data_IF_741894973346
#
_entry.id   IF_741894973346
#
_cell.length_a   1.000
_cell.length_b   1.000
_cell.length_c   1.000
_cell.angle_alpha   90.00
_cell.angle_beta   90.00
_cell.angle_gamma   90.00
#
_symmetry.space_group_name_H-M   'P 1'
#
loop_
_entity.id
_entity.type
_entity.pdbx_description
1 polymer ?
#
# COMPACT_ATOMS: atom_id res chain seq x y z
N UNK A 1 -2.83 16.45 33.95
CA UNK A 1 -3.05 15.08 35.63
C UNK A 1 -2.11 14.19 34.93
N UNK A 2 -2.11 13.00 34.65
CA UNK A 2 -1.16 12.13 34.94
C UNK A 2 0.55 12.71 34.93
N UNK A 3 0.88 13.52 33.49
CA UNK A 3 1.92 13.84 33.47
C UNK A 3 2.45 14.64 35.17
N UNK A 4 1.61 15.62 35.17
CA UNK A 4 1.89 16.56 36.34
C UNK A 4 2.22 15.78 37.44
N UNK A 5 1.96 14.23 37.43
CA UNK A 5 1.54 13.58 38.73
C UNK A 5 3.36 12.91 38.62
N UNK A 6 3.67 12.64 37.33
CA UNK A 6 4.60 11.49 37.27
C UNK A 6 5.71 12.70 36.65
N UNK A 7 6.86 13.77 36.83
CA UNK A 7 6.99 14.58 36.29
C UNK A 7 8.40 14.05 35.40
N UNK A 8 8.74 12.38 35.88
CA UNK A 8 10.11 11.65 34.97
C UNK A 8 9.15 11.14 33.85
N UNK A 9 8.19 10.79 33.56
CA UNK A 9 7.71 10.59 32.52
C UNK A 9 7.32 11.55 31.61
N UNK A 10 7.22 11.13 30.02
CA UNK A 10 6.90 11.91 29.33
C UNK A 10 5.68 10.94 27.76
N UNK A 11 5.46 11.60 27.16
CA UNK A 11 4.23 11.24 26.03
C UNK A 11 5.11 10.02 25.04
N UNK A 12 6.52 10.26 24.99
CA UNK A 12 7.51 9.53 24.35
C UNK A 12 8.22 7.88 25.40
N UNK A 13 8.09 7.93 26.87
CA UNK A 13 8.53 7.02 27.58
C UNK A 13 6.58 6.13 27.65
N UNK A 14 5.88 6.73 27.98
CA UNK A 14 4.45 6.44 27.57
C UNK A 14 4.71 5.32 26.67
N UNK A 15 4.87 5.86 25.29
CA UNK A 15 4.80 5.18 23.87
C UNK A 15 5.68 4.11 23.96
N UNK A 16 6.66 4.31 24.61
CA UNK A 16 8.03 2.80 24.42
C UNK A 16 7.60 1.88 25.73
N UNK A 17 6.77 2.24 26.63
CA UNK A 17 6.07 1.33 27.48
C UNK A 17 4.45 0.59 27.04
N UNK A 18 4.17 1.20 26.07
CA UNK A 18 2.61 0.76 25.33
C UNK A 18 3.67 -0.30 24.43
N UNK A 19 4.28 -0.15 23.34
CA UNK A 19 4.77 -0.67 22.85
C UNK A 19 5.18 -1.82 23.03
N UNK A 20 6.19 -2.19 24.01
CA UNK A 20 6.75 -2.97 24.93
C UNK A 20 5.89 -3.86 25.54
N UNK A 21 4.83 -3.97 26.34
CA UNK A 21 3.30 -4.38 26.59
C UNK A 21 2.85 -4.97 25.42
N UNK A 22 2.41 -4.20 24.17
CA UNK A 22 2.06 -4.71 23.23
C UNK A 22 2.56 -5.97 22.49
N UNK A 23 3.84 -5.29 22.20
CA UNK A 23 4.59 -6.63 21.75
C UNK A 23 4.66 -8.10 22.39
N UNK A 24 5.21 -7.66 23.70
CA UNK A 24 5.14 -8.96 25.08
C UNK A 24 3.82 -9.68 24.67
N UNK A 25 2.69 -9.49 24.89
CA UNK A 25 1.67 -9.63 24.89
C UNK A 25 1.41 -10.49 23.46
N UNK A 26 2.01 -9.63 22.23
CA UNK A 26 2.18 -10.81 20.90
C UNK A 26 2.85 -12.01 21.09
N UNK A 27 3.85 -11.88 21.44
CA UNK A 27 5.16 -12.92 21.50
C UNK A 27 4.90 -13.86 22.24
N UNK A 28 4.33 -13.63 23.65
CA UNK A 28 3.35 -14.30 24.52
C UNK A 28 2.21 -16.18 23.73
N UNK A 29 1.87 -15.10 22.81
CA UNK A 29 0.37 -16.11 22.20
C UNK A 29 1.33 -16.73 20.83
N UNK A 30 2.91 -16.59 21.28
CA UNK A 30 3.46 -17.29 19.50
C UNK A 30 2.99 -16.42 18.56
N UNK A 31 2.74 -15.21 18.48
CA UNK A 31 2.55 -14.59 17.21
C UNK A 31 3.57 -13.64 17.17
N UNK A 32 3.58 -12.79 16.07
CA UNK A 32 4.23 -11.68 15.14
C UNK A 32 3.94 -10.02 15.00
N UNK A 33 4.09 -9.54 15.91
CA UNK A 33 3.56 -8.16 15.61
C UNK A 33 4.13 -7.92 13.89
N UNK A 34 3.22 -6.85 13.77
CA UNK A 34 3.06 -6.01 12.24
C UNK A 34 2.54 -4.59 13.00
N UNK A 35 3.36 -4.07 12.26
CA UNK A 35 3.31 -2.01 12.70
C UNK A 35 3.62 -1.57 11.53
N UNK A 36 2.56 -0.16 11.79
CA UNK A 36 2.86 1.06 10.78
C UNK A 36 4.53 0.95 10.97
N UNK A 37 5.38 1.72 9.88
CA UNK A 37 6.62 2.33 10.03
C UNK A 37 7.20 3.29 11.12
N UNK A 38 6.07 3.96 11.90
CA UNK A 38 6.64 5.00 13.13
C UNK A 38 7.12 4.14 13.91
N UNK A 39 6.80 2.68 14.34
CA UNK A 39 7.37 2.08 15.27
C UNK A 39 8.76 1.87 15.33
N UNK A 40 9.48 2.30 14.36
CA UNK A 40 10.36 1.85 13.78
C UNK A 40 11.42 3.01 13.33
N UNK A 41 10.52 4.33 12.75
CA UNK A 41 11.67 5.88 12.86
C UNK A 41 10.93 6.84 13.42
N UNK A 42 9.77 6.84 14.11
CA UNK A 42 8.44 7.96 14.50
C UNK A 42 9.25 7.39 16.16
N UNK A 43 9.57 6.95 16.73
CA UNK A 43 9.78 6.93 18.35
C UNK A 43 11.24 6.02 18.56
N UNK A 44 10.98 6.74 20.07
CA UNK A 44 12.80 5.92 20.78
C UNK A 44 12.61 4.03 20.85
N UNK A 45 11.20 3.82 20.52
CA UNK A 45 10.99 2.60 20.70
C UNK A 45 11.98 1.72 19.72
N UNK A 46 12.90 0.57 20.45
CA UNK A 46 13.46 -0.81 18.77
C UNK A 46 12.69 -1.71 19.04
N UNK A 47 11.70 -2.01 18.16
CA UNK A 47 10.91 -3.14 18.03
C UNK A 47 11.68 -4.51 17.74
N UNK A 48 11.35 -5.49 18.46
CA UNK A 48 11.48 -7.08 18.44
C UNK A 48 11.75 -7.51 16.33
N UNK A 49 13.20 -8.02 16.20
CA UNK A 49 13.93 -8.00 14.80
C UNK A 49 12.80 -8.86 14.17
N UNK A 50 11.91 -9.52 14.72
CA UNK A 50 11.24 -10.75 13.93
C UNK A 50 9.35 -9.57 13.32
N UNK A 51 9.26 -8.11 13.89
CA UNK A 51 8.37 -8.00 13.79
C UNK A 51 8.64 -7.18 12.26
N UNK A 52 7.17 -7.15 11.67
CA UNK A 52 6.73 -6.92 10.18
C UNK A 52 6.92 -5.71 9.94
N UNK A 53 7.05 -4.65 9.14
CA UNK A 53 6.95 -3.35 9.59
C UNK A 53 6.42 -2.67 8.30
N UNK A 54 4.77 -2.44 7.78
CA UNK A 54 4.55 -1.80 6.79
C UNK A 54 5.14 -0.28 6.47
N UNK A 55 5.41 -0.17 5.38
CA UNK A 55 5.84 1.04 5.17
C UNK A 55 4.55 2.06 3.79
N UNK A 56 4.51 3.04 4.83
CA UNK A 56 3.40 4.19 3.59
C UNK A 56 3.76 5.30 3.78
N UNK A 57 4.78 5.82 4.64
CA UNK A 57 4.69 7.53 4.22
C UNK A 57 5.35 7.35 2.72
N UNK A 58 6.94 7.07 2.57
CA UNK A 58 7.07 7.84 1.12
C UNK A 58 7.69 6.48 0.66
N UNK A 59 8.67 6.35 -0.29
CA UNK A 59 9.55 5.10 -1.45
C UNK A 59 10.66 4.57 -0.79
N UNK A 60 10.74 5.46 -0.19
CA UNK A 60 12.41 5.30 0.68
C UNK A 60 12.27 4.44 2.04
N UNK A 61 11.30 4.93 2.85
CA UNK A 61 10.71 3.79 3.73
C UNK A 61 11.24 2.17 3.68
N UNK A 62 10.62 1.93 2.40
CA UNK A 62 11.00 0.48 2.13
C UNK A 62 12.93 0.04 2.52
N UNK A 63 13.40 0.83 1.77
CA UNK A 63 14.87 -0.10 1.81
C UNK A 63 15.32 0.62 3.28
N UNK A 64 14.97 1.55 3.98
CA UNK A 64 15.08 1.86 4.99
C UNK A 64 14.74 0.93 5.70
N UNK A 65 13.82 0.38 6.17
CA UNK A 65 13.53 -0.81 6.63
C UNK A 65 14.31 -1.92 6.44
N UNK A 66 14.28 -2.47 5.55
CA UNK A 66 15.03 -3.75 5.16
C UNK A 66 16.53 -3.59 4.82
N UNK A 67 17.03 -1.88 5.26
CA UNK A 67 18.51 -2.04 5.85
C UNK A 67 18.86 -1.71 7.12
N UNK A 68 17.71 -1.50 8.13
CA UNK A 68 17.53 -2.08 9.44
C UNK A 68 17.28 -3.83 9.52
N UNK A 69 17.16 -4.30 8.52
CA UNK A 69 17.16 -5.91 9.24
C UNK A 69 15.98 -6.48 9.46
N UNK A 70 14.51 -5.36 9.33
CA UNK A 70 13.25 -5.61 9.36
C UNK A 70 12.33 -6.17 8.03
N UNK A 71 11.30 -7.14 7.85
CA UNK A 71 10.74 -7.42 6.75
C UNK A 71 9.66 -6.76 6.84
N UNK A 72 9.45 -6.09 5.85
CA UNK A 72 8.74 -5.08 5.18
C UNK A 72 7.49 -5.23 4.13
N UNK A 73 6.51 -5.00 4.12
CA UNK A 73 4.94 -4.53 3.51
C UNK A 73 5.30 -3.36 2.84
N UNK A 74 5.33 -3.44 1.71
CA UNK A 74 5.25 -2.32 0.61
C UNK A 74 3.90 -1.68 0.88
N UNK A 75 3.37 -0.43 1.23
CA UNK A 75 2.37 0.16 1.33
C UNK A 75 2.12 1.66 1.11
N UNK A 76 3.06 2.08 0.15
CA UNK A 76 3.33 3.80 -0.16
C UNK A 76 2.47 4.45 -0.43
N UNK A 77 1.90 5.92 0.18
CA UNK A 77 0.83 6.52 0.10
C UNK A 77 1.03 6.78 -1.44
N UNK A 78 2.21 7.10 -2.17
CA UNK A 78 2.43 7.61 -3.19
C UNK A 78 1.92 6.51 -4.69
N UNK A 79 1.68 5.23 -3.90
CA UNK A 79 1.51 4.46 -5.80
C UNK A 79 0.50 3.60 -4.78
N UNK A 80 -0.12 3.11 -3.93
CA UNK A 80 -0.70 2.03 -3.31
C UNK A 80 -1.86 2.33 -2.34
N UNK A 81 -2.33 3.64 -1.62
CA UNK A 81 -3.28 4.41 -1.52
C UNK A 81 -4.66 4.55 -2.23
N UNK A 82 -5.91 3.91 -1.92
CA UNK A 82 -6.77 3.67 -3.32
C UNK A 82 -7.70 4.75 -3.16
N UNK A 83 -7.32 5.62 -1.93
CA UNK A 83 -8.66 6.71 -1.32
C UNK A 83 -8.22 7.81 -1.81
N UNK A 84 -7.01 8.44 -2.05
CA UNK A 84 -6.67 9.46 -2.59
C UNK A 84 -7.33 9.90 -4.13
N UNK A 85 -6.94 11.12 -4.17
CA UNK A 85 -7.73 11.87 -5.24
C UNK A 85 -9.78 12.26 -5.24
N UNK A 86 -9.98 12.42 -4.05
CA UNK A 86 -11.41 12.23 -3.96
C UNK A 86 -11.42 13.78 -2.90
N UNK A 87 -10.68 14.57 -3.27
CA UNK A 87 -10.69 15.71 -2.21
C UNK A 87 -10.80 15.54 -0.66
N UNK A 88 -10.66 16.41 -0.09
CA UNK A 88 -11.08 16.13 1.57
C UNK A 88 -12.01 16.54 2.20
N UNK A 89 -12.70 15.44 3.10
CA UNK A 89 -13.49 15.47 4.14
C UNK A 89 -13.93 16.75 5.17
N UNK A 90 -13.08 17.21 5.62
CA UNK A 90 -13.28 18.10 6.33
C UNK A 90 -13.94 19.29 5.78
N UNK A 91 -15.53 19.50 6.67
CA UNK A 91 -16.37 20.93 6.66
C UNK A 91 -15.19 22.30 6.89
N UNK A 92 -15.78 23.72 5.92
CA UNK A 92 -15.23 24.81 6.62
C UNK A 92 -14.10 25.01 5.47
N UNK A 93 -13.43 24.02 4.65
CA UNK A 93 -12.24 24.30 3.65
C UNK A 93 -12.55 23.25 2.13
N UNK A 94 -11.94 24.54 1.55
CA UNK A 94 -11.70 23.92 -0.35
C UNK A 94 -10.47 23.19 0.07
N UNK A 95 -10.27 21.86 -0.16
CA UNK A 95 -9.13 21.35 0.42
C UNK A 95 -9.01 20.05 -0.78
N UNK A 96 -7.86 19.54 -0.91
CA UNK A 96 -7.35 17.91 -1.68
C UNK A 96 -7.13 17.38 -0.61
N UNK A 97 -7.25 15.32 -1.27
CA UNK A 97 -6.80 14.56 -0.33
C UNK A 97 -5.34 14.93 -0.27
N UNK A 98 -4.78 14.32 1.17
CA UNK A 98 -3.40 15.04 1.49
C UNK A 98 -2.52 13.79 0.72
N UNK A 99 -3.56 12.84 0.23
CA UNK A 99 -2.23 12.01 -0.74
C UNK A 99 -2.68 12.26 -2.48
N UNK A 100 -2.73 13.39 -3.11
CA UNK A 100 -3.52 13.12 -4.17
C UNK A 100 -2.15 13.21 -5.13
N UNK A 101 -2.56 12.69 -6.08
CA UNK A 101 -3.67 12.85 -6.95
C UNK A 101 -4.75 11.09 -7.04
N UNK A 102 -5.47 10.85 -7.64
CA UNK A 102 -5.79 9.31 -7.44
C UNK A 102 -4.80 8.75 -8.20
N UNK A 103 -4.67 7.45 -7.54
CA UNK A 103 -3.65 6.68 -8.26
C UNK A 103 -4.50 5.62 -9.01
N UNK A 104 -3.67 5.30 -10.51
CA UNK A 104 -4.64 5.07 -11.45
C UNK A 104 -4.10 3.70 -11.55
N UNK A 105 -4.65 2.52 -12.05
CA UNK A 105 -4.00 1.43 -12.34
C UNK A 105 -2.79 1.05 -12.69
N UNK A 106 -2.65 1.92 -13.66
CA UNK A 106 -1.25 1.93 -14.49
C UNK A 106 0.06 2.71 -13.34
N UNK A 107 0.08 3.51 -12.58
CA UNK A 107 0.58 4.08 -11.81
C UNK A 107 0.73 3.33 -10.92
N UNK A 108 -0.04 2.19 -10.29
CA UNK A 108 0.02 1.02 -9.34
C UNK A 108 0.82 -0.22 -10.13
N UNK A 109 0.58 -0.49 -11.43
CA UNK A 109 1.28 -1.26 -12.32
C UNK A 109 2.46 -1.46 -12.26
N UNK A 110 3.04 0.24 -12.36
CA UNK A 110 4.04 0.53 -12.85
C UNK A 110 5.22 0.66 -11.77
N UNK A 111 4.81 1.11 -10.44
CA UNK A 111 5.39 0.91 -9.77
C UNK A 111 6.12 0.02 -9.07
N UNK A 112 7.69 -0.19 -8.59
CA UNK A 112 8.64 -1.24 -7.86
C UNK A 112 8.85 -1.13 -6.78
N UNK A 113 8.23 -1.60 -5.95
CA UNK A 113 8.54 -1.64 -4.38
C UNK A 113 9.73 -2.16 -4.07
N UNK A 114 10.28 -2.82 -4.81
CA UNK A 114 11.92 -2.96 -4.74
C UNK A 114 13.27 -1.98 -5.22
N UNK A 115 12.76 -1.06 -5.41
CA UNK A 115 13.05 0.22 -6.30
C UNK A 115 14.55 0.63 -4.86
N UNK A 116 15.62 0.75 -5.54
CA UNK A 116 16.78 1.56 -5.12
C UNK A 116 17.14 0.37 -4.02
N UNK A 117 16.69 -1.20 -3.62
CA UNK A 117 17.13 -2.10 -2.95
C UNK A 117 18.03 -2.74 -3.82
N UNK A 118 19.49 -2.88 -3.57
CA UNK A 118 20.34 -3.26 -4.88
C UNK A 118 21.05 -4.66 -3.82
N UNK A 119 20.75 -4.82 -2.83
CA UNK A 119 21.40 -6.22 -2.00
C UNK A 119 20.09 -7.30 -1.69
N UNK A 120 20.70 -7.96 -2.68
CA UNK A 120 19.71 -9.60 -2.74
C UNK A 120 19.42 -10.06 -1.53
N UNK A 121 19.97 -9.91 -0.43
CA UNK A 121 19.66 -10.40 0.93
C UNK A 121 18.66 -9.18 1.66
N UNK A 122 18.52 -8.15 1.43
CA UNK A 122 17.80 -6.84 1.58
C UNK A 122 16.12 -7.36 1.01
N UNK A 123 16.63 -7.37 -0.77
CA UNK A 123 14.87 -7.69 -1.36
C UNK A 123 14.43 -8.57 -0.64
N UNK A 124 14.72 -10.00 -0.17
CA UNK A 124 14.52 -11.36 0.84
C UNK A 124 13.29 -10.17 2.03
N UNK A 125 13.90 -9.56 2.17
CA UNK A 125 12.94 -9.10 3.23
C UNK A 125 11.77 -7.99 2.77
N UNK A 126 11.72 -7.19 1.38
CA UNK A 126 10.27 -7.40 1.26
C UNK A 126 9.57 -8.23 1.21
N UNK A 127 8.28 -8.87 1.97
CA UNK A 127 7.66 -9.43 1.92
C UNK A 127 6.37 -9.81 1.01
N UNK A 128 5.77 -8.54 0.57
CA UNK A 128 4.59 -8.36 -0.05
C UNK A 128 4.31 -6.82 -0.40
N UNK A 129 3.36 -6.90 -0.94
CA UNK A 129 2.88 -5.63 -1.22
C UNK A 129 1.83 -5.06 -0.33
N UNK A 130 1.09 -4.10 -0.11
CA UNK A 130 -0.52 -3.97 0.33
C UNK A 130 -1.05 -2.74 -0.26
N UNK A 131 -2.23 -2.66 -0.92
CA UNK A 131 -2.88 -1.59 -1.25
C UNK A 131 -3.70 -1.33 -0.35
N UNK A 132 -3.59 -0.34 0.61
CA UNK A 132 -4.67 0.45 1.45
C UNK A 132 -6.40 1.06 1.16
N UNK A 133 -7.42 1.03 1.24
CA UNK A 133 -8.06 1.93 1.27
C UNK A 133 -8.93 2.64 2.42
N UNK A 134 -8.42 3.36 2.44
CA UNK A 134 -8.55 4.51 4.00
C UNK A 134 -10.27 4.59 3.70
N UNK A 135 -11.25 4.71 5.02
CA UNK A 135 -12.38 4.99 5.04
C UNK A 135 -12.81 6.25 5.37
N UNK A 136 -12.30 7.11 5.27
CA UNK A 136 -13.01 8.69 5.66
C UNK A 136 -13.87 8.79 5.04
N UNK A 137 -14.18 8.32 3.21
CA UNK A 137 -14.78 8.39 2.44
C UNK A 137 -15.23 6.92 1.74
N UNK A 138 -15.10 6.21 2.54
CA UNK A 138 -15.77 4.91 2.11
C UNK A 138 -16.42 4.02 3.17
N UNK A 139 -17.33 3.14 2.76
CA UNK A 139 -18.21 2.59 3.08
C UNK A 139 -18.92 1.69 1.84
N UNK A 140 -19.62 0.30 2.47
CA UNK A 140 -19.96 -0.76 1.59
C UNK A 140 -20.52 0.08 0.04
N UNK A 141 -20.94 0.91 0.27
CA UNK A 141 -21.01 1.62 -1.31
C UNK A 141 -20.25 1.91 -2.54
N UNK A 142 -19.44 2.12 -2.05
CA UNK A 142 -18.20 2.44 -2.80
C UNK A 142 -17.19 1.44 -2.59
N UNK A 143 -16.98 0.55 -1.62
CA UNK A 143 -15.83 -0.35 -1.52
C UNK A 143 -15.11 -1.18 -2.99
N UNK A 144 -16.10 -1.92 -3.47
CA UNK A 144 -16.18 -2.67 -4.51
C UNK A 144 -15.36 -1.99 -5.89
N UNK A 145 -15.87 -0.47 -5.99
CA UNK A 145 -15.37 0.23 -6.81
C UNK A 145 -14.23 1.02 -7.02
N UNK A 146 -14.12 1.35 -5.58
CA UNK A 146 -12.49 2.30 -4.86
C UNK A 146 -11.42 0.65 -5.26
N UNK A 147 -11.86 -0.59 -5.12
CA UNK A 147 -10.58 -1.65 -4.55
C UNK A 147 -10.96 -2.14 -5.93
N UNK A 148 -11.64 -2.39 -6.77
CA UNK A 148 -11.44 -2.92 -8.44
C UNK A 148 -11.53 -2.30 -9.69
N UNK A 149 -11.11 -1.73 -10.18
CA UNK A 149 -9.93 -3.00 -10.96
C UNK A 149 -8.30 -2.67 -10.30
N UNK A 150 -7.97 -2.09 -9.56
CA UNK A 150 -6.94 -1.31 -9.12
C UNK A 150 -5.77 -2.16 -8.30
N UNK A 151 -6.73 -3.23 -7.15
CA UNK A 151 -6.20 -4.10 -6.62
C UNK A 151 -5.23 -5.18 -7.92
N UNK A 152 -6.13 -5.30 -8.50
CA UNK A 152 -5.85 -6.31 -9.26
C UNK A 152 -4.36 -5.88 -10.22
N UNK A 153 -4.17 -4.68 -10.40
CA UNK A 153 -2.54 -4.53 -11.08
C UNK A 153 -2.29 -4.82 -9.81
N UNK A 154 -2.10 -4.61 -8.64
CA UNK A 154 -0.87 -5.01 -7.90
C UNK A 154 -0.71 -6.27 -7.77
N UNK A 155 -1.85 -6.98 -7.85
CA UNK A 155 -2.13 -8.44 -7.63
C UNK A 155 -1.13 -9.07 -8.78
N UNK A 156 -1.02 -8.65 -9.86
CA UNK A 156 -0.38 -8.99 -11.22
C UNK A 156 1.16 -9.05 -10.85
N UNK A 157 1.44 -7.62 -10.39
CA UNK A 157 2.81 -7.33 -10.48
C UNK A 157 3.58 -8.30 -9.06
N UNK A 158 2.71 -8.41 -7.76
CA UNK A 158 2.92 -8.73 -6.62
C UNK A 158 3.13 -10.57 -6.94
N UNK A 159 2.50 -10.77 -7.93
CA UNK A 159 2.26 -12.40 -7.81
C UNK A 159 3.36 -12.62 -9.11
N UNK A 160 3.43 -12.19 -9.92
CA UNK A 160 4.33 -12.55 -11.13
C UNK A 160 5.42 -11.86 -11.64
N UNK A 161 5.61 -10.55 -10.58
CA UNK A 161 6.77 -9.69 -11.43
C UNK A 161 6.05 -9.18 -12.77
N UNK A 162 6.37 -8.28 -12.96
CA UNK A 162 6.36 -7.44 -14.46
C UNK A 162 7.31 -7.56 -15.26
N UNK A 163 7.97 -8.34 -14.73
CA UNK A 163 9.34 -9.17 -15.86
C UNK A 163 8.66 -10.52 -16.39
N UNK A 164 8.66 -11.04 -17.56
CA UNK A 164 8.65 -12.36 -17.72
C UNK A 164 9.59 -13.26 -18.05
N UNK A 165 9.36 -14.32 -18.26
CA UNK A 165 10.74 -15.30 -18.05
C UNK A 165 12.02 -15.19 -19.21
N UNK A 166 11.37 -14.45 -20.51
CA UNK A 166 12.16 -14.29 -21.34
C UNK A 166 12.89 -12.85 -21.01
N UNK A 167 12.81 -11.85 -19.80
CA UNK A 167 13.20 -10.92 -19.71
C UNK A 167 12.36 -9.66 -19.56
N UNK A 168 11.51 -9.70 -20.81
CA UNK A 168 10.63 -8.86 -21.24
C UNK A 168 9.66 -8.03 -20.02
N UNK A 169 9.63 -7.09 -19.79
CA UNK A 169 9.11 -6.14 -19.00
C UNK A 169 7.65 -6.08 -19.30
N UNK A 170 6.76 -6.11 -19.17
CA UNK A 170 5.37 -5.79 -19.41
C UNK A 170 4.32 -4.27 -19.46
N UNK A 171 4.48 -3.45 -20.10
CA UNK A 171 4.00 -2.44 -20.53
C UNK A 171 2.51 -2.63 -20.43
N UNK A 172 2.04 -1.33 -19.58
CA UNK A 172 0.71 -1.39 -19.48
C UNK A 172 -0.16 -1.17 -20.66
N UNK A 173 0.25 -1.05 -22.01
CA UNK A 173 -0.37 -1.05 -23.01
C UNK A 173 -0.70 -2.48 -22.97
N UNK A 174 0.44 -3.32 -23.14
CA UNK A 174 -0.14 -4.95 -22.80
C UNK A 174 -0.52 -5.37 -21.84
N UNK A 175 -0.98 -4.72 -20.64
CA UNK A 175 -1.55 -5.70 -19.85
C UNK A 175 -3.14 -4.78 -19.87
N UNK A 176 -3.52 -3.97 -20.45
CA UNK A 176 -4.68 -3.45 -20.45
C UNK A 176 -5.68 -4.12 -21.06
N UNK A 177 -5.44 -5.23 -21.86
CA UNK A 177 -6.67 -6.28 -22.25
C UNK A 177 -6.99 -7.20 -21.61
N UNK A 178 -5.94 -7.78 -20.61
CA UNK A 178 -5.95 -8.54 -19.75
C UNK A 178 -7.18 -8.22 -18.52
N UNK A 179 -6.97 -6.34 -18.07
CA UNK A 179 -7.10 -6.14 -17.16
C UNK A 179 -8.93 -6.02 -17.56
N UNK A 180 -9.20 -5.20 -18.95
CA UNK A 180 -9.82 -5.58 -19.10
C UNK A 180 -11.12 -6.55 -19.23
N UNK A 181 -10.75 -7.96 -19.86
CA UNK A 181 -11.31 -9.05 -19.17
C UNK A 181 -11.50 -9.45 -17.74
N UNK A 182 -10.50 -8.84 -16.88
CA UNK A 182 -10.62 -9.57 -15.58
C UNK A 182 -11.74 -8.36 -15.07
N UNK A 183 -11.97 -7.25 -15.33
CA UNK A 183 -13.17 -6.17 -15.15
C UNK A 183 -13.91 -6.52 -15.76
N UNK A 184 -14.53 -7.59 -16.51
CA UNK A 184 -15.72 -7.94 -16.93
C UNK A 184 -15.79 -8.86 -15.68
N UNK A 185 -14.78 -10.32 -15.79
CA UNK A 185 -15.26 -11.11 -14.75
C UNK A 185 -15.51 -10.60 -13.52
N UNK A 186 -15.15 -9.88 -12.87
CA UNK A 186 -15.56 -9.39 -11.82
C UNK A 186 -16.63 -8.84 -11.70
N UNK A 187 -17.40 -7.84 -12.89
CA UNK A 187 -18.61 -7.57 -12.77
C UNK A 187 -19.74 -9.07 -13.00
N UNK A 188 -19.31 -9.79 -13.76
CA UNK A 188 -20.11 -10.84 -13.57
C UNK A 188 -20.46 -11.98 -12.89
N UNK A 189 -19.59 -11.34 -11.58
CA UNK A 189 -19.44 -12.50 -10.80
C UNK A 189 -19.73 -11.86 -9.12
N UNK A 190 -20.72 -10.39 -9.69
CA UNK A 190 -21.20 -9.41 -8.64
C UNK A 190 -20.28 -8.48 -8.12
N UNK A 191 -19.50 -8.72 -8.49
CA UNK A 191 -18.24 -7.30 -8.09
C UNK A 191 -18.65 -5.89 -8.82
N UNK A 192 -18.73 -4.87 -8.32
CA UNK A 192 -19.16 -3.59 -8.57
C UNK A 192 -18.14 -3.12 -9.02
N UNK A 193 -16.68 -3.78 -9.82
CA UNK A 193 -15.86 -2.98 -10.19
C UNK A 193 -15.38 -1.72 -11.29
N UNK A 194 -14.63 -0.81 -11.18
CA UNK A 194 -14.85 0.90 -11.86
C UNK A 194 -14.64 0.66 -13.27
N UNK A 195 -15.06 0.67 -13.99
CA UNK A 195 -14.67 0.84 -15.71
C UNK A 195 -13.32 1.33 -15.72
N UNK A 196 -12.35 0.77 -16.49
CA UNK A 196 -11.25 1.20 -16.97
C UNK A 196 -11.18 1.95 -18.05
N UNK A 197 -11.99 1.87 -18.87
CA UNK A 197 -12.04 2.96 -20.42
C UNK A 197 -13.46 2.85 -20.82
N UNK A 198 -13.75 3.64 -22.14
CA UNK A 198 -15.06 3.52 -22.36
C UNK A 198 -15.04 2.17 -23.08
N UNK A 199 -16.36 1.83 -23.37
CA UNK A 199 -16.64 0.13 -23.52
C UNK A 199 -16.08 -0.34 -24.97
N UNK A 200 -16.03 0.97 -26.09
CA UNK A 200 -15.44 1.16 -27.43
C UNK A 200 -13.67 0.85 -27.30
N UNK A 201 -13.12 1.09 -26.16
CA UNK A 201 -11.76 0.67 -26.06
C UNK A 201 -11.56 -0.98 -25.71
N UNK A 202 -12.40 -1.49 -24.96
CA UNK A 202 -12.38 -2.73 -24.51
C UNK A 202 -12.39 -3.74 -26.12
N UNK A 203 -13.56 -3.17 -26.43
CA UNK A 203 -14.09 -3.94 -28.14
C UNK A 203 -13.26 -3.70 -28.88
N UNK A 204 -12.23 -2.64 -28.99
CA UNK A 204 -11.28 -2.18 -30.37
C UNK A 204 -10.00 -1.85 -29.77
N UNK A 205 -8.91 -3.13 -29.54
CA UNK A 205 -7.67 -3.25 -28.62
C UNK A 205 -6.79 -2.47 -29.64
N UNK A 206 -5.74 -1.71 -28.44
CA UNK A 206 -5.25 -0.93 -29.38
C UNK A 206 -5.37 0.82 -29.85
N UNK A 207 -6.84 0.92 -29.95
CA UNK A 207 -7.35 2.16 -30.46
C UNK A 207 -7.34 3.39 -29.22
N UNK A 208 -7.14 3.16 -28.02
CA UNK A 208 -7.47 3.99 -27.33
C UNK A 208 -6.03 4.15 -26.24
N UNK A 209 -5.04 4.03 -27.02
CA UNK A 209 -3.73 4.50 -26.55
C UNK A 209 -3.39 5.86 -27.11
N UNK A 210 -2.92 6.95 -26.13
CA UNK A 210 -2.56 8.53 -25.76
C UNK A 210 -0.85 7.84 -26.73
N UNK A 211 -0.66 8.97 -27.83
CA UNK A 211 0.47 8.96 -28.43
C UNK A 211 1.90 8.87 -27.63
#
# INVERSE_FOLDING_TARGET
LYLEANPEESVETLLVDFYDKVHNAVANLNRVGMTWEETLFHSNYTPPKNTIIQAWIDEESIPKTVAKGYRSIASPASAYYLDCGHGGWLTNVDGGSWCDPFKTWMHIYNFDPMANITSAKQRKLVIGAEVALWSEQSDATVLDARLWPRAAAMAETSWSGKTDAIGHVRTTKEVTQRLHNQRFRMVGRGIMAEPLQPLWCARNPGSCFAP
#
